data_IF_080826250977
#
_entry.id   IF_080826250977
#
_cell.length_a   1.000
_cell.length_b   1.000
_cell.length_c   1.000
_cell.angle_alpha   90.00
_cell.angle_beta   90.00
_cell.angle_gamma   90.00
#
_symmetry.space_group_name_H-M   'P 1'
#
loop_
_entity.id
_entity.type
_entity.pdbx_description
1 polymer ?
#
# COMPACT_ATOMS: atom_id res chain seq x y z
N UNK A 1 3.66 4.62 2.75
CA UNK A 1 2.83 5.58 3.37
C UNK A 1 4.41 6.45 4.55
N UNK A 2 4.58 6.44 5.61
CA UNK A 2 5.71 6.68 6.22
C UNK A 2 6.95 6.99 5.08
N UNK A 3 7.57 6.46 4.50
CA UNK A 3 8.58 6.36 3.84
C UNK A 3 8.30 7.39 2.87
N UNK A 4 7.50 7.28 1.83
CA UNK A 4 6.96 8.63 0.91
C UNK A 4 7.01 9.84 1.66
N UNK A 5 6.18 9.48 2.62
CA UNK A 5 5.77 10.97 3.51
C UNK A 5 6.84 11.52 3.81
N UNK A 6 8.12 11.11 4.43
CA UNK A 6 9.46 11.80 5.23
C UNK A 6 10.35 11.77 4.68
N UNK A 7 10.84 10.84 3.52
CA UNK A 7 12.11 10.39 2.41
C UNK A 7 11.62 11.25 1.55
N UNK A 8 12.83 11.63 0.44
CA UNK A 8 13.13 12.05 -0.73
C UNK A 8 13.17 10.87 -1.54
N UNK A 9 12.21 10.46 -2.43
CA UNK A 9 11.82 8.71 -2.98
C UNK A 9 12.12 8.86 -4.27
N UNK A 10 13.37 8.67 -5.03
CA UNK A 10 13.25 8.75 -6.40
C UNK A 10 12.28 8.33 -6.97
N UNK A 11 11.19 9.38 -8.23
CA UNK A 11 9.95 8.77 -8.75
C UNK A 11 8.90 8.85 -7.88
N UNK A 12 8.88 9.33 -6.60
CA UNK A 12 8.18 9.45 -6.04
C UNK A 12 6.64 9.34 -6.45
N UNK A 13 6.37 10.75 -7.47
CA UNK A 13 4.99 10.73 -7.36
C UNK A 13 4.31 9.64 -9.09
N UNK A 14 5.88 9.16 -9.90
CA UNK A 14 5.30 7.68 -10.69
C UNK A 14 4.77 6.55 -9.82
N UNK A 15 5.56 6.66 -8.66
CA UNK A 15 5.71 5.22 -7.84
C UNK A 15 4.24 5.43 -7.59
N UNK A 16 3.66 6.97 -6.51
CA UNK A 16 2.16 6.46 -6.25
C UNK A 16 1.14 6.87 -6.85
N UNK A 17 1.44 6.71 -8.40
CA UNK A 17 0.51 6.95 -9.52
C UNK A 17 0.30 5.44 -9.54
N UNK A 18 1.49 5.27 -9.99
CA UNK A 18 1.50 3.54 -10.37
C UNK A 18 0.79 2.88 -9.32
N UNK A 19 0.95 3.14 -7.91
CA UNK A 19 -0.26 2.13 -6.98
C UNK A 19 -1.40 2.66 -7.07
N UNK A 20 -1.90 4.03 -7.19
CA UNK A 20 -3.15 4.00 -7.39
C UNK A 20 -3.99 3.35 -8.79
N UNK A 21 -3.48 3.54 -9.59
CA UNK A 21 -3.50 3.28 -10.93
C UNK A 21 -4.18 1.42 -11.04
N UNK A 22 -3.89 0.56 -9.73
CA UNK A 22 -3.82 -0.71 -9.67
C UNK A 22 -5.44 -1.13 -9.61
N UNK A 23 -6.11 0.12 -8.90
CA UNK A 23 -7.38 -0.09 -8.57
C UNK A 23 -8.27 0.53 -9.76
N UNK A 24 -7.69 0.86 -10.70
CA UNK A 24 -8.55 1.19 -12.11
C UNK A 24 -8.86 0.02 -12.66
N UNK A 25 -8.12 -0.53 -12.31
CA UNK A 25 -8.70 -2.55 -13.06
C UNK A 25 -10.11 -2.79 -12.55
N UNK A 26 -10.88 -3.70 -13.77
CA UNK A 26 -12.10 -4.26 -12.93
C UNK A 26 -12.04 -5.10 -12.51
N UNK A 27 -12.42 -5.69 -11.08
CA UNK A 27 -11.91 -6.92 -10.46
C UNK A 27 -12.09 -8.05 -10.84
N UNK A 28 -12.94 -8.16 -12.27
CA UNK A 28 -13.68 -8.98 -12.66
C UNK A 28 -12.29 -9.37 -13.74
N UNK A 29 -11.94 -9.09 -14.40
CA UNK A 29 -10.69 -9.02 -15.26
C UNK A 29 -9.37 -9.82 -14.58
N UNK A 30 -9.44 -9.46 -13.41
CA UNK A 30 -8.54 -10.00 -12.85
C UNK A 30 -8.70 -11.65 -11.68
N UNK A 31 -9.91 -11.66 -11.64
CA UNK A 31 -10.30 -13.06 -10.90
C UNK A 31 -10.53 -14.08 -11.08
N UNK A 32 -9.81 -14.36 -13.05
CA UNK A 32 -9.86 -15.31 -13.73
C UNK A 32 -8.72 -15.51 -13.62
N UNK A 33 -7.11 -15.33 -13.92
CA UNK A 33 -5.43 -15.24 -13.72
C UNK A 33 -5.86 -15.33 -12.21
N UNK A 34 -6.20 -15.02 -11.49
CA UNK A 34 -5.63 -14.82 -9.72
C UNK A 34 -6.23 -16.52 -9.42
N UNK A 35 -7.77 -16.80 -9.73
CA UNK A 35 -7.97 -18.17 -9.49
C UNK A 35 -6.92 -19.54 -10.44
N UNK A 36 -6.65 -19.73 -11.57
CA UNK A 36 -5.56 -20.30 -11.98
C UNK A 36 -4.37 -20.49 -10.86
N UNK A 37 -4.08 -19.08 -10.49
CA UNK A 37 -2.37 -19.09 -9.92
C UNK A 37 -2.53 -19.79 -8.65
N UNK A 38 -4.04 -19.43 -7.84
CA UNK A 38 -4.45 -20.19 -7.07
C UNK A 38 -4.38 -21.43 -6.71
N UNK A 39 -4.62 -22.02 -7.87
CA UNK A 39 -5.05 -23.29 -7.96
C UNK A 39 -3.80 -23.64 -8.20
N UNK A 40 -3.10 -23.29 -8.77
CA UNK A 40 -1.68 -24.07 -9.18
C UNK A 40 -0.43 -24.03 -7.65
N UNK A 41 -0.98 -23.15 -6.80
CA UNK A 41 -0.07 -22.90 -5.43
C UNK A 41 -0.86 -23.31 -4.71
N UNK A 42 -1.87 -24.22 -4.69
CA UNK A 42 -2.80 -24.65 -3.14
C UNK A 42 -3.49 -23.36 -2.90
N UNK A 43 -3.59 -22.15 -3.27
CA UNK A 43 -4.03 -21.02 -2.01
C UNK A 43 -5.59 -21.17 -2.58
N UNK A 44 -6.10 -22.00 -3.27
CA UNK A 44 -7.79 -21.83 -3.87
C UNK A 44 -8.30 -22.53 -2.52
N UNK A 45 -9.52 -21.62 -2.10
CA UNK A 45 -10.78 -21.80 -0.87
C UNK A 45 -9.95 -21.80 0.29
N UNK A 46 -9.07 -20.77 0.74
CA UNK A 46 -8.13 -20.85 1.65
C UNK A 46 -8.10 -19.15 2.44
N UNK A 47 -8.58 -18.96 3.36
CA UNK A 47 -8.04 -17.82 4.45
C UNK A 47 -6.64 -17.18 3.96
N UNK A 48 -6.08 -17.49 3.70
CA UNK A 48 -4.55 -17.13 3.17
C UNK A 48 -4.71 -16.19 1.99
N UNK A 49 -5.24 -17.23 1.40
CA UNK A 49 -5.05 -16.53 -0.29
C UNK A 49 -6.22 -15.65 -0.62
N UNK A 50 -7.18 -15.33 0.05
CA UNK A 50 -8.31 -14.13 0.20
C UNK A 50 -7.55 -13.20 1.16
N UNK A 51 -6.75 -13.73 2.00
CA UNK A 51 -5.89 -12.42 3.19
C UNK A 51 -5.51 -11.82 1.96
N UNK A 52 -4.41 -12.40 1.19
CA UNK A 52 -3.25 -12.21 0.26
C UNK A 52 -4.33 -10.93 -1.17
N UNK A 53 -5.29 -11.82 -1.17
CA UNK A 53 -6.33 -11.47 -2.61
C UNK A 53 -6.60 -9.52 -1.89
N UNK A 54 -7.06 -9.49 -0.90
CA UNK A 54 -7.73 -8.57 -0.19
C UNK A 54 -6.58 -7.17 -0.21
N UNK A 55 -5.58 -7.86 0.57
CA UNK A 55 -4.51 -6.91 0.68
C UNK A 55 -3.82 -6.55 -0.55
N UNK A 56 -3.68 -7.08 -1.52
CA UNK A 56 -3.41 -6.53 -2.72
C UNK A 56 -4.27 -5.88 -3.59
N UNK A 57 -5.54 -6.05 -3.16
CA UNK A 57 -6.59 -4.65 -4.03
C UNK A 57 -6.63 -3.66 -3.12
N UNK A 58 -6.66 -3.36 -1.59
CA UNK A 58 -7.17 -2.43 -1.05
C UNK A 58 -5.55 -1.02 -0.68
N UNK A 59 -4.31 -2.38 -0.34
CA UNK A 59 -2.82 -1.84 -0.20
C UNK A 59 -3.06 -0.58 -0.74
N UNK A 60 -3.21 -0.06 -2.13
CA UNK A 60 -2.89 0.89 -3.07
C UNK A 60 -3.89 2.03 -2.03
N UNK A 61 -4.62 1.98 -2.20
CA UNK A 61 -5.54 2.81 -1.14
C UNK A 61 -5.34 3.03 -0.04
N UNK A 62 -5.16 2.27 1.43
CA UNK A 62 -4.60 2.43 2.40
C UNK A 62 -3.45 2.90 2.37
N UNK A 63 -2.16 2.92 1.52
CA UNK A 63 -0.68 3.73 1.30
C UNK A 63 -1.23 5.13 1.05
N UNK A 64 -2.10 5.65 0.08
CA UNK A 64 -2.20 6.98 -0.12
C UNK A 64 -3.01 7.69 0.65
N UNK A 65 -4.33 7.04 1.63
CA UNK A 65 -4.75 8.02 2.22
C UNK A 65 -3.88 7.55 3.68
N UNK A 66 -2.99 7.43 3.88
CA UNK A 66 -2.14 7.06 4.98
C UNK A 66 -0.74 8.11 4.98
N UNK A 67 -0.79 8.08 3.36
CA UNK A 67 0.26 9.41 3.01
C UNK A 67 -0.02 10.53 3.61
N UNK A 68 -1.68 10.88 3.02
CA UNK A 68 -1.99 12.13 3.14
C UNK A 68 -2.26 12.39 5.00
N UNK A 69 -2.74 11.47 5.25
CA UNK A 69 -2.78 12.05 7.14
C UNK A 69 -1.06 12.16 7.63
N UNK A 70 -0.52 11.66 6.85
CA UNK A 70 1.30 11.56 7.28
C UNK A 70 1.84 12.93 6.97
N UNK A 71 1.40 13.27 5.71
CA UNK A 71 1.49 14.58 5.07
C UNK A 71 1.17 15.90 5.88
N UNK A 72 -0.07 15.89 6.75
CA UNK A 72 -0.14 16.83 7.63
C UNK A 72 0.28 17.16 8.59
N UNK A 73 1.01 15.89 9.58
CA UNK A 73 1.32 16.05 10.21
C UNK A 73 2.95 16.79 9.75
N UNK A 74 3.31 17.82 11.05
CA UNK A 74 4.17 18.61 10.68
C UNK A 74 5.51 17.96 11.11
N UNK A 75 6.90 17.72 10.16
CA UNK A 75 8.26 16.84 10.56
C UNK A 75 8.61 17.29 11.96
N UNK A 76 8.67 18.56 12.32
CA UNK A 76 8.93 19.38 13.45
C UNK A 76 8.43 18.62 14.87
N UNK A 77 7.51 18.18 14.63
CA UNK A 77 6.86 17.43 16.10
C UNK A 77 7.91 16.00 16.26
N UNK A 78 8.37 15.14 14.85
CA UNK A 78 9.41 14.07 14.99
C UNK A 78 10.27 14.17 15.84
N UNK A 79 11.14 15.66 15.07
CA UNK A 79 12.22 16.35 15.38
C UNK A 79 12.35 16.71 16.98
N UNK A 80 11.84 17.36 17.21
CA UNK A 80 11.40 17.72 18.81
C UNK A 80 11.28 16.48 19.54
N UNK A 81 10.64 15.42 19.05
CA UNK A 81 10.73 13.97 20.38
C UNK A 81 12.00 13.67 20.56
N UNK A 82 13.00 13.70 18.95
CA UNK A 82 14.12 13.37 18.90
C UNK A 82 15.31 14.17 19.73
N UNK A 83 14.74 15.12 19.92
CA UNK A 83 15.82 16.00 20.84
C UNK A 83 15.13 15.70 21.96
N UNK A 84 14.39 15.19 22.46
CA UNK A 84 13.99 15.10 24.08
C UNK A 84 14.25 13.31 24.23
N UNK A 85 14.91 13.27 23.32
CA UNK A 85 15.33 11.70 23.43
C UNK A 85 14.05 10.62 23.69
N UNK A 86 13.35 10.27 23.05
CA UNK A 86 12.39 9.68 22.33
C UNK A 86 13.05 8.71 21.44
N UNK A 87 12.85 7.67 20.95
CA UNK A 87 13.41 6.73 19.78
C UNK A 87 12.29 6.03 19.47
#
# INVERSE_FOLDING_TARGET
>A
AYGFSRFKIAGEADLLFFILSTRMLPPVVVAIPMFLMYRMVGLNDSHIGLIILYVAFNLSFSVWLMKGFMDEIPKEYEEAALVDGYT
#
